data_IF_239729467369
#
_entry.id   IF_239729467369
#
_cell.length_a   1.000
_cell.length_b   1.000
_cell.length_c   1.000
_cell.angle_alpha   90.00
_cell.angle_beta   90.00
_cell.angle_gamma   90.00
#
_symmetry.space_group_name_H-M   'P 1'
#
loop_
_entity.id
_entity.type
_entity.pdbx_description
1 polymer ?
#
# COMPACT_ATOMS: atom_id res chain seq x y z
N UNK A 1 -35.04 40.11 -29.15
CA UNK A 1 -34.41 39.80 -28.74
C UNK A 1 -33.73 40.25 -27.56
N UNK A 2 -34.20 40.11 -26.08
CA UNK A 2 -34.04 40.63 -24.71
C UNK A 2 -32.76 39.86 -23.76
N UNK A 3 -32.17 40.55 -23.78
CA UNK A 3 -30.46 40.62 -23.23
C UNK A 3 -30.64 39.92 -21.89
N UNK A 4 -30.21 38.86 -21.20
CA UNK A 4 -30.01 38.45 -20.08
C UNK A 4 -29.22 39.22 -19.35
N UNK A 5 -29.71 39.89 -18.42
CA UNK A 5 -28.90 40.46 -17.05
C UNK A 5 -29.20 39.47 -15.62
N UNK A 6 -27.97 38.23 -15.99
CA UNK A 6 -27.58 37.54 -15.00
C UNK A 6 -27.05 38.08 -13.82
N UNK A 7 -27.65 38.42 -12.73
CA UNK A 7 -27.21 39.23 -11.34
C UNK A 7 -25.87 38.14 -10.95
N UNK A 8 -24.65 38.48 -10.79
CA UNK A 8 -23.53 38.26 -10.11
C UNK A 8 -23.67 38.66 -8.77
N UNK A 9 -23.81 37.91 -7.83
CA UNK A 9 -23.66 38.10 -6.26
C UNK A 9 -22.55 38.63 -5.96
N UNK A 10 -22.10 39.86 -5.53
CA UNK A 10 -21.32 40.75 -5.51
C UNK A 10 -20.95 40.05 -4.16
N UNK A 11 -19.95 39.55 -3.42
CA UNK A 11 -19.41 38.69 -2.22
C UNK A 11 -18.24 40.19 -1.67
N UNK A 12 -19.09 41.31 -0.67
CA UNK A 12 -18.54 41.81 -0.59
C UNK A 12 -18.04 41.25 0.82
N UNK A 13 -16.73 41.89 0.58
CA UNK A 13 -15.32 41.46 1.81
C UNK A 13 -15.80 42.14 3.26
N UNK A 14 -16.26 41.00 4.16
CA UNK A 14 -16.64 41.14 5.21
C UNK A 14 -15.51 40.60 6.34
N UNK A 15 -14.82 41.75 6.50
CA UNK A 15 -13.59 41.66 7.48
C UNK A 15 -14.17 41.46 8.39
N UNK A 16 -13.49 39.45 9.10
CA UNK A 16 -14.46 39.45 10.08
C UNK A 16 -12.86 38.51 10.59
N UNK A 17 -12.49 39.07 11.64
CA UNK A 17 -11.67 38.74 13.22
C UNK A 17 -10.60 38.04 12.50
N UNK A 18 -9.36 37.86 12.31
CA UNK A 18 -8.35 36.61 12.67
C UNK A 18 -8.74 35.80 13.78
N UNK A 19 -9.19 34.85 13.52
CA UNK A 19 -8.97 33.59 13.82
C UNK A 19 -7.89 33.26 13.28
N UNK A 20 -6.81 32.70 14.24
CA UNK A 20 -5.26 31.93 13.94
C UNK A 20 -5.85 30.84 13.19
N UNK A 21 -6.17 30.17 12.02
CA UNK A 21 -6.06 29.26 10.61
C UNK A 21 -4.39 28.69 11.61
N UNK A 22 -4.72 27.74 12.02
CA UNK A 22 -3.26 26.89 12.17
C UNK A 22 -2.76 26.75 10.33
N UNK A 23 -1.31 26.98 10.49
CA UNK A 23 -0.81 26.99 9.24
C UNK A 23 -1.01 25.66 8.62
N UNK A 24 -2.01 25.09 7.56
CA UNK A 24 -1.76 24.01 6.92
C UNK A 24 -0.25 23.36 6.58
N UNK A 25 -0.21 22.25 7.05
CA UNK A 25 1.25 21.82 6.93
C UNK A 25 1.35 22.11 5.60
N UNK A 26 2.80 22.94 5.11
CA UNK A 26 3.17 23.36 4.06
C UNK A 26 3.72 21.98 3.08
N UNK A 27 2.72 21.18 2.86
CA UNK A 27 3.11 20.02 1.81
C UNK A 27 2.09 19.20 1.43
N UNK A 28 0.61 19.70 1.60
CA UNK A 28 -0.15 19.08 0.64
C UNK A 28 -0.49 18.40 -0.73
N UNK A 29 0.80 19.07 -1.36
CA UNK A 29 1.29 18.74 -2.82
C UNK A 29 2.41 17.78 -3.07
N UNK A 30 2.95 17.76 -1.99
CA UNK A 30 4.35 17.08 -1.88
C UNK A 30 4.02 15.35 -0.99
N UNK A 31 4.42 14.86 -2.56
CA UNK A 31 4.58 13.33 -2.51
C UNK A 31 5.27 12.85 -1.11
N UNK A 32 4.71 12.45 -0.44
CA UNK A 32 5.89 11.74 1.11
C UNK A 32 6.84 10.64 0.60
N UNK A 33 8.13 10.72 0.89
CA UNK A 33 8.76 10.02 1.08
C UNK A 33 8.49 8.63 0.98
N UNK A 34 8.67 7.38 0.30
CA UNK A 34 8.04 5.94 0.37
C UNK A 34 9.41 5.29 1.37
N UNK A 35 9.34 5.00 2.21
CA UNK A 35 10.52 4.40 3.15
C UNK A 35 10.44 2.82 2.29
N UNK A 36 11.99 2.19 1.92
CA UNK A 36 12.15 1.72 1.07
C UNK A 36 12.56 -0.12 1.88
N UNK A 37 11.52 -0.51 2.98
CA UNK A 37 11.93 -1.21 4.10
C UNK A 37 12.39 -2.65 3.31
N UNK A 38 13.37 -3.47 3.40
CA UNK A 38 14.22 -4.70 3.20
C UNK A 38 12.70 -5.70 3.95
N UNK A 39 12.51 -6.82 3.08
CA UNK A 39 12.03 -7.72 3.69
C UNK A 39 12.24 -8.44 5.24
N UNK A 40 11.66 -8.33 6.04
CA UNK A 40 12.22 -9.44 7.11
C UNK A 40 12.85 -10.57 6.85
N UNK A 41 12.84 -11.40 7.48
CA UNK A 41 13.10 -13.03 7.42
C UNK A 41 12.04 -14.12 7.67
N UNK A 42 11.19 -13.69 8.19
CA UNK A 42 9.98 -14.16 8.59
C UNK A 42 8.94 -13.73 6.80
N UNK A 43 9.16 -13.02 6.95
CA UNK A 43 8.37 -13.00 5.55
C UNK A 43 9.55 -13.71 3.88
N UNK A 44 10.61 -13.74 4.40
CA UNK A 44 11.43 -14.06 3.41
C UNK A 44 11.08 -15.78 3.56
N UNK A 45 11.41 -16.41 4.53
CA UNK A 45 10.66 -17.96 4.68
C UNK A 45 9.46 -18.24 4.24
N UNK A 46 8.58 -17.50 4.64
CA UNK A 46 7.17 -18.06 4.36
C UNK A 46 6.93 -17.88 2.63
N UNK A 47 7.52 -16.58 1.72
CA UNK A 47 7.82 -16.60 0.56
C UNK A 47 8.47 -17.85 -0.06
N UNK A 48 9.50 -18.10 0.54
CA UNK A 48 10.27 -19.31 -0.25
C UNK A 48 9.76 -20.54 -0.12
N UNK A 49 8.69 -20.75 1.20
CA UNK A 49 8.10 -21.94 1.06
C UNK A 49 6.93 -22.02 0.35
N UNK A 50 6.23 -20.96 -0.06
CA UNK A 50 5.11 -21.06 -0.81
C UNK A 50 5.43 -20.93 -2.13
N UNK A 51 7.23 -20.61 -2.45
CA UNK A 51 7.93 -20.85 -3.48
C UNK A 51 8.26 -22.02 -4.01
N UNK A 52 8.69 -22.83 -2.98
CA UNK A 52 8.73 -24.34 -2.73
C UNK A 52 7.86 -25.06 -3.30
N UNK A 53 6.53 -24.83 -3.03
CA UNK A 53 5.81 -25.72 -2.72
C UNK A 53 4.92 -25.62 -4.42
N UNK A 54 4.98 -23.94 -5.10
CA UNK A 54 5.15 -24.36 -6.60
C UNK A 54 5.97 -25.06 -7.14
N UNK A 55 7.07 -25.32 -6.70
CA UNK A 55 8.18 -25.87 -7.64
C UNK A 55 7.88 -27.29 -7.69
N UNK A 56 7.13 -27.78 -6.56
CA UNK A 56 7.39 -29.71 -6.01
C UNK A 56 6.19 -29.69 -6.73
N UNK A 57 5.04 -28.84 -6.94
CA UNK A 57 3.75 -29.47 -7.62
C UNK A 57 3.35 -28.50 -8.67
N UNK A 58 4.61 -28.11 -9.05
CA UNK A 58 4.67 -27.54 -10.85
C UNK A 58 3.36 -26.60 -10.91
N UNK A 59 2.54 -25.95 -9.86
CA UNK A 59 1.93 -25.20 -10.17
C UNK A 59 1.97 -23.76 -9.47
N UNK A 60 2.71 -22.73 -9.67
CA UNK A 60 3.00 -21.26 -9.42
C UNK A 60 1.85 -21.21 -8.40
N UNK A 61 2.65 -20.59 -7.35
CA UNK A 61 1.42 -19.76 -6.40
C UNK A 61 0.88 -18.09 -7.02
N UNK A 62 0.08 -18.10 -6.87
CA UNK A 62 -0.93 -16.75 -7.37
C UNK A 62 -0.05 -15.85 -6.15
N UNK A 63 0.25 -14.75 -6.82
CA UNK A 63 1.05 -13.35 -5.45
C UNK A 63 -0.43 -12.26 -4.97
N UNK A 64 -1.56 -12.90 -5.93
CA UNK A 64 -2.83 -11.87 -4.96
C UNK A 64 -3.37 -13.13 -4.10
N UNK A 65 -3.16 -14.34 -4.04
CA UNK A 65 -3.55 -15.02 -3.25
C UNK A 65 -2.39 -15.45 -1.91
N UNK A 66 -0.98 -15.64 -2.08
CA UNK A 66 -0.33 -15.37 -1.28
C UNK A 66 -0.35 -13.86 -0.14
N UNK A 67 -0.74 -13.23 -0.57
CA UNK A 67 -0.75 -11.58 -0.13
C UNK A 67 -2.37 -11.83 0.93
N UNK A 68 -3.52 -12.44 0.40
CA UNK A 68 -4.31 -12.74 1.50
C UNK A 68 -3.99 -13.65 2.21
N UNK A 69 -3.22 -14.73 1.94
CA UNK A 69 -2.70 -15.41 2.91
C UNK A 69 -1.81 -14.97 4.09
N UNK A 70 -0.64 -13.85 3.31
CA UNK A 70 -0.23 -13.52 4.45
C UNK A 70 -1.31 -12.72 5.84
N UNK A 71 -2.59 -12.23 6.16
CA UNK A 71 -3.57 -11.77 6.72
C UNK A 71 -3.59 -12.68 7.35
N UNK A 72 -3.84 -13.75 6.94
CA UNK A 72 -4.49 -14.87 7.74
C UNK A 72 -3.58 -16.03 8.32
N UNK A 73 -2.30 -16.14 7.84
CA UNK A 73 -1.33 -16.81 8.42
C UNK A 73 -1.25 -16.94 9.91
N UNK A 74 -1.09 -18.19 10.44
CA UNK A 74 -1.19 -18.75 11.77
C UNK A 74 0.17 -19.49 12.11
N UNK A 75 0.73 -18.98 13.17
CA UNK A 75 2.23 -19.32 13.92
C UNK A 75 1.62 -21.17 14.42
N UNK A 76 2.45 -21.69 14.86
CA UNK A 76 1.90 -23.11 15.47
C UNK A 76 0.97 -22.85 16.94
N UNK A 77 1.21 -21.66 17.30
CA UNK A 77 0.21 -21.37 18.54
C UNK A 77 -0.72 -20.76 18.52
N UNK A 78 -1.23 -20.54 16.98
CA UNK A 78 -2.26 -20.14 16.70
C UNK A 78 -2.60 -18.47 16.88
N UNK A 79 -1.20 -18.09 16.65
CA UNK A 79 -1.42 -16.37 16.88
C UNK A 79 -1.14 -15.73 15.51
N UNK A 80 -1.24 -14.73 14.89
CA UNK A 80 -1.39 -13.88 13.76
C UNK A 80 0.56 -13.84 13.55
N UNK A 81 0.92 -14.75 12.56
CA UNK A 81 2.57 -15.06 12.07
C UNK A 81 2.80 -13.51 11.73
N UNK A 82 1.96 -12.39 10.82
CA UNK A 82 2.38 -11.13 10.46
C UNK A 82 1.62 -9.91 11.44
N UNK A 83 2.19 -9.04 11.33
CA UNK A 83 1.44 -7.70 11.70
C UNK A 83 1.32 -6.99 10.68
N UNK A 84 -0.10 -6.31 10.37
CA UNK A 84 -0.14 -5.02 9.40
C UNK A 84 1.02 -4.49 8.44
N UNK A 85 2.06 -4.08 9.59
CA UNK A 85 3.28 -3.50 8.83
C UNK A 85 3.84 -4.40 7.99
N UNK A 86 3.54 -5.70 7.83
CA UNK A 86 4.68 -7.10 7.50
C UNK A 86 4.18 -7.30 6.47
N UNK A 87 2.44 -6.79 6.19
CA UNK A 87 1.77 -7.28 4.93
C UNK A 87 2.55 -7.02 3.19
N UNK A 88 2.78 -7.82 2.94
CA UNK A 88 3.01 -7.56 1.30
C UNK A 88 2.00 -7.67 0.58
N UNK A 89 2.12 -6.80 -0.66
CA UNK A 89 1.63 -6.42 -1.66
C UNK A 89 1.03 -7.62 -2.58
N UNK A 90 0.75 -8.14 -3.68
CA UNK A 90 0.99 -8.74 -4.60
C UNK A 90 1.85 -8.38 -5.52
N UNK A 91 2.23 -7.09 -5.84
CA UNK A 91 3.73 -6.39 -6.64
C UNK A 91 4.41 -6.74 -5.59
N UNK A 92 5.26 -6.71 -4.75
CA UNK A 92 5.98 -6.97 -4.11
C UNK A 92 5.97 -8.36 -3.96
N UNK A 93 5.23 -9.25 -3.53
CA UNK A 93 5.10 -11.16 -4.19
C UNK A 93 5.87 -11.44 -5.29
N UNK A 94 4.88 -10.39 -6.18
CA UNK A 94 5.21 -11.29 -7.68
C UNK A 94 6.96 -10.77 -7.92
N UNK A 95 7.18 -9.69 -7.70
CA UNK A 95 8.49 -9.72 -8.05
C UNK A 95 9.96 -9.84 -7.13
N UNK A 96 9.39 -10.52 -5.75
CA UNK A 96 9.87 -11.34 -5.38
C UNK A 96 10.31 -12.83 -5.72
N UNK A 97 9.18 -13.54 -6.12
CA UNK A 97 8.93 -14.73 -7.41
C UNK A 97 9.86 -14.53 -8.58
N UNK A 98 9.54 -13.39 -8.94
CA UNK A 98 10.81 -13.12 -10.55
C UNK A 98 12.41 -13.70 -10.05
N UNK A 99 12.51 -12.61 -9.17
CA UNK A 99 14.11 -12.61 -8.40
C UNK A 99 14.15 -14.36 -8.31
N UNK A 100 13.67 -14.79 -7.45
CA UNK A 100 14.06 -16.32 -6.54
C UNK A 100 13.99 -17.09 -8.14
N UNK A 101 13.03 -17.39 -8.71
CA UNK A 101 13.38 -17.94 -10.29
C UNK A 101 14.36 -17.77 -10.58
N UNK A 102 14.91 -16.78 -11.03
CA UNK A 102 16.35 -16.24 -12.15
C UNK A 102 17.72 -16.75 -11.07
N UNK A 103 17.07 -16.48 -9.39
CA UNK A 103 18.48 -17.28 -9.05
C UNK A 103 18.50 -18.88 -8.59
N UNK A 104 17.77 -19.23 -9.08
CA UNK A 104 17.24 -20.78 -8.73
C UNK A 104 17.40 -21.73 -10.51
N UNK A 105 17.46 -20.77 -11.28
CA UNK A 105 17.76 -21.36 -12.51
C UNK A 105 19.80 -21.35 -13.11
#
# INVERSE_FOLDING_TARGET
>A
MSEGTSTQPTISGKSTNVQSAEPLPQGWALKQSKKNTRFNDNQKAYLDERFKIGQTTGIKADPLQVSRDFRHARTENGERRFTINEYLSPQQIRSYFSRTAKKNK
#
